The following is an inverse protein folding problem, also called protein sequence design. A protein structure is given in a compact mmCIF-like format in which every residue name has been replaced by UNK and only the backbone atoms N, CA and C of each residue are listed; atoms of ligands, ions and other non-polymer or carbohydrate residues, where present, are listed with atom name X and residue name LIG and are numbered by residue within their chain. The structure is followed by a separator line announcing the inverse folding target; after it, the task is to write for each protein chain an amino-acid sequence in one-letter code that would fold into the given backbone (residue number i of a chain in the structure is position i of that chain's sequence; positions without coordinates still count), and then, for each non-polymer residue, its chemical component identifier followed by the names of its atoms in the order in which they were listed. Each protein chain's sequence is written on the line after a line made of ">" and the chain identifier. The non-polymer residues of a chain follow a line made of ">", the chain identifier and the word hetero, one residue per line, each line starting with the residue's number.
data_IF_777383165560
#
_entry.id   IF_777383165560
#
_cell.length_a   1.000
_cell.length_b   1.000
_cell.length_c   1.000
_cell.angle_alpha   90.00
_cell.angle_beta   90.00
_cell.angle_gamma   90.00
#
_symmetry.space_group_name_H-M   'P 1'
#
loop_
_entity.id
_entity.type
_entity.pdbx_description
1 polymer ?
#
# COMPACT_ATOMS: atom_id res chain seq x y z
N UNK A 1 5.47 13.00 -11.50
CA UNK A 1 6.60 12.41 -10.77
C UNK A 1 5.67 10.75 -10.19
N UNK A 2 6.17 9.66 -10.03
CA UNK A 2 4.89 8.59 -9.32
C UNK A 2 5.05 8.29 -8.31
N UNK A 3 3.80 7.54 -7.56
CA UNK A 3 3.77 7.62 -6.43
C UNK A 3 3.77 6.02 -6.53
N UNK A 4 5.10 5.74 -6.06
CA UNK A 4 5.17 4.09 -5.63
C UNK A 4 4.47 3.34 -4.85
N UNK A 5 3.74 4.18 -3.94
CA UNK A 5 2.24 3.57 -2.96
C UNK A 5 1.12 2.87 -3.69
N UNK A 6 0.85 4.35 -4.18
CA UNK A 6 -0.24 4.36 -5.43
C UNK A 6 -0.20 3.15 -6.36
N UNK A 7 1.05 3.33 -7.37
CA UNK A 7 1.50 2.10 -8.14
C UNK A 7 1.56 0.74 -7.22
N UNK A 8 2.05 0.62 -6.39
CA UNK A 8 1.99 -0.71 -5.55
C UNK A 8 0.35 -0.93 -5.31
N UNK A 9 -0.41 -0.13 -4.15
CA UNK A 9 -1.78 -0.53 -4.51
C UNK A 9 -2.78 -1.02 -5.24
N UNK A 10 -2.58 -0.24 -6.53
CA UNK A 10 -2.98 -0.38 -7.76
C UNK A 10 -2.95 -1.81 -7.97
N UNK A 11 -1.53 -2.40 -8.29
CA UNK A 11 -0.70 -3.66 -8.23
C UNK A 11 -2.04 -5.14 -7.31
N UNK A 12 -1.91 -4.66 -5.86
CA UNK A 12 -2.23 -5.49 -5.43
C UNK A 12 -3.60 -5.10 -5.75
N UNK A 13 -4.85 -4.32 -6.22
CA UNK A 13 -5.67 -4.64 -5.71
C UNK A 13 -6.33 -3.36 -4.14
N UNK A 14 -5.49 -2.66 -3.71
CA UNK A 14 -5.98 -1.94 -2.58
C UNK A 14 -6.61 -0.52 -3.04
N UNK A 15 -7.58 -0.35 -2.46
CA UNK A 15 -8.43 1.15 -3.26
C UNK A 15 -7.15 2.07 -2.73
N UNK A 16 -7.12 3.08 -3.18
CA UNK A 16 -6.35 4.35 -3.04
C UNK A 16 -7.35 5.57 -2.59
N UNK A 17 -8.51 5.51 -2.57
CA UNK A 17 -9.66 6.48 -2.69
C UNK A 17 -10.53 5.90 -2.01
N UNK A 18 -11.48 6.77 -1.24
CA UNK A 18 -12.03 6.48 -0.27
C UNK A 18 -13.62 7.20 -1.13
N UNK A 19 -15.02 6.74 -1.19
CA UNK A 19 -15.55 7.83 -2.23
C UNK A 19 -17.41 7.89 -0.29
N UNK A 20 -17.72 8.98 -0.45
CA UNK A 20 -18.99 9.13 0.57
C UNK A 20 -20.17 8.56 -0.38
N UNK A 21 -21.15 8.57 0.50
CA UNK A 21 -22.18 8.26 -0.36
C UNK A 21 -22.63 6.84 -0.41
N UNK A 22 -22.82 5.96 0.67
CA UNK A 22 -22.96 4.49 0.92
C UNK A 22 -25.10 4.62 0.23
N UNK A 23 -25.57 5.26 -0.38
CA UNK A 23 -26.91 5.66 -0.69
C UNK A 23 -27.13 5.65 -2.43
N UNK A 24 -26.81 4.72 -2.91
CA UNK A 24 -26.63 5.13 -4.03
C UNK A 24 -27.66 5.66 -5.01
N UNK A 25 -29.36 5.09 -4.52
CA UNK A 25 -30.75 5.85 -5.19
C UNK A 25 -31.02 6.85 -5.11
N UNK A 26 -30.37 7.51 -3.69
CA UNK A 26 -30.53 8.73 -3.06
C UNK A 26 -29.51 9.75 -3.75
N UNK A 27 -28.68 9.39 -4.66
CA UNK A 27 -27.51 9.56 -4.87
C UNK A 27 -27.71 9.84 -6.63
N UNK A 28 -29.09 9.04 -6.98
CA UNK A 28 -28.67 8.86 -8.74
C UNK A 28 -28.72 9.91 -9.30
N UNK A 29 -27.78 10.12 -10.30
CA UNK A 29 -27.92 10.63 -11.13
C UNK A 29 -26.66 12.25 -10.27
N UNK A 30 -25.91 11.81 -9.78
CA UNK A 30 -25.15 13.17 -8.86
C UNK A 30 -23.43 11.97 -8.35
N UNK A 31 -22.54 13.07 -9.16
CA UNK A 31 -21.18 13.02 -8.96
C UNK A 31 -20.77 12.52 -7.38
N UNK A 32 -19.98 10.77 -7.14
CA UNK A 32 -19.73 10.37 -5.92
C UNK A 32 -18.86 11.86 -5.61
N UNK A 33 -18.38 12.29 -4.16
CA UNK A 33 -17.62 12.97 -3.65
C UNK A 33 -16.07 12.11 -3.50
N UNK A 34 -15.42 12.09 -3.94
CA UNK A 34 -14.06 10.88 -3.32
C UNK A 34 -13.07 11.61 -3.10
N UNK A 35 -12.23 10.77 -1.94
CA UNK A 35 -11.20 11.31 -1.70
C UNK A 35 -9.82 10.77 -1.22
N UNK A 36 -8.79 11.20 -1.15
CA UNK A 36 -7.40 10.01 -1.20
C UNK A 36 -7.47 9.04 0.20
N UNK A 37 -6.98 8.29 0.12
CA UNK A 37 -7.21 7.47 1.81
C UNK A 37 -6.02 7.79 2.27
N UNK A 38 -5.78 7.55 3.29
CA UNK A 38 -4.94 7.53 4.47
C UNK A 38 -3.29 7.08 3.68
N UNK A 39 -2.19 7.52 3.85
CA UNK A 39 -1.17 6.53 3.21
C UNK A 39 -0.51 5.03 3.82
N UNK A 40 -0.93 5.50 5.30
CA UNK A 40 -0.55 4.68 6.18
C UNK A 40 -1.74 3.83 6.40
N UNK A 41 -3.01 4.07 6.17
CA UNK A 41 -3.85 3.05 5.92
C UNK A 41 -3.50 2.12 4.70
N UNK A 42 -3.70 2.77 3.34
CA UNK A 42 -3.36 2.02 2.41
C UNK A 42 -1.97 1.27 2.55
N UNK A 43 -0.95 1.86 2.92
CA UNK A 43 0.23 0.73 3.24
C UNK A 43 0.31 -0.47 3.93
N UNK A 44 -0.81 -0.53 5.45
CA UNK A 44 -0.92 -1.38 6.21
C UNK A 44 -1.80 -2.85 5.36
N UNK A 45 -2.99 -1.80 4.54
CA UNK A 45 -4.18 -3.08 3.46
C UNK A 45 -2.73 -3.38 2.47
N UNK A 46 -1.75 -2.76 2.32
CA UNK A 46 -1.00 -3.18 0.68
C UNK A 46 -0.04 -4.58 1.48
N UNK A 47 0.52 -4.07 2.57
CA UNK A 47 1.23 -4.85 3.22
C UNK A 47 0.75 -6.54 3.48
N UNK A 48 -0.84 -6.79 4.21
CA UNK A 48 -1.47 -7.70 4.19
C UNK A 48 -1.34 -8.34 3.05
N UNK A 49 -1.81 -7.74 1.96
CA UNK A 49 -2.44 -8.39 0.92
C UNK A 49 -0.64 -8.91 0.31
N UNK A 50 0.27 -8.16 -0.12
CA UNK A 50 1.64 -8.60 -0.15
C UNK A 50 2.12 -9.62 0.63
N UNK A 51 1.73 -9.89 1.94
CA UNK A 51 2.67 -11.86 2.71
C UNK A 51 1.34 -12.45 2.29
N UNK A 52 0.29 -12.37 1.99
CA UNK A 52 -0.68 -13.35 1.08
C UNK A 52 0.14 -13.68 -0.40
N UNK A 53 0.50 -12.85 -0.86
CA UNK A 53 1.04 -12.52 -2.34
C UNK A 53 2.29 -13.84 -2.10
N UNK A 54 3.45 -13.13 -1.01
CA UNK A 54 4.51 -13.60 -1.36
C UNK A 54 5.03 -13.94 0.78
N UNK A 55 5.17 -15.14 0.96
CA UNK A 55 4.94 -15.51 1.86
C UNK A 55 6.66 -15.06 2.86
N UNK A 56 7.62 -14.68 1.70
CA UNK A 56 9.00 -14.22 2.45
C UNK A 56 8.68 -12.66 2.90
N UNK A 57 7.90 -12.20 2.11
CA UNK A 57 7.65 -10.56 2.42
C UNK A 57 7.46 -10.01 4.01
N UNK A 58 8.38 -9.10 4.29
CA UNK A 58 8.34 -8.47 6.02
C UNK A 58 8.83 -7.19 5.83
N UNK A 59 8.19 -6.81 6.94
CA UNK A 59 8.82 -5.28 7.22
C UNK A 59 8.65 -5.11 8.95
N UNK A 60 9.73 -4.97 9.35
CA UNK A 60 10.14 -5.00 10.85
C UNK A 60 10.38 -3.57 11.23
N UNK A 61 10.52 -3.48 12.43
CA UNK A 61 10.77 -2.33 12.61
C UNK A 61 12.44 -2.42 12.74
N UNK A 62 12.96 -1.05 13.15
CA UNK A 62 14.35 -1.29 12.80
C UNK A 62 14.95 -0.69 14.16
N UNK A 63 13.95 -0.88 15.28
CA UNK A 63 14.95 0.22 16.33
C UNK A 63 15.61 1.29 16.26
N UNK A 64 14.69 2.23 15.47
CA UNK A 64 14.94 3.65 15.30
C UNK A 64 13.61 4.27 14.92
N UNK A 65 13.84 5.22 15.06
CA UNK A 65 12.25 6.40 15.33
C UNK A 65 12.03 6.09 13.41
N UNK A 66 10.33 5.93 13.32
CA UNK A 66 10.51 5.94 11.94
C UNK A 66 10.89 4.95 10.92
N UNK A 67 11.76 4.03 11.27
CA UNK A 67 12.72 3.21 10.77
C UNK A 67 12.33 1.89 10.56
N UNK A 68 11.48 1.49 9.35
CA UNK A 68 11.35 -0.29 9.26
C UNK A 68 12.28 -0.75 7.82
N UNK A 69 12.45 -1.75 8.33
CA UNK A 69 13.28 -2.81 7.29
C UNK A 69 12.04 -3.20 6.52
N UNK A 70 12.38 -3.47 5.34
CA UNK A 70 11.43 -4.01 4.27
C UNK A 70 12.17 -5.35 3.71
N UNK A 71 12.01 -6.68 3.74
CA UNK A 71 12.64 -7.72 2.99
C UNK A 71 11.65 -8.42 2.37
N UNK A 72 12.58 -9.58 1.63
CA UNK A 72 12.14 -10.39 1.02
C UNK A 72 13.61 -11.52 0.17
N UNK A 73 12.63 -12.94 0.18
CA UNK A 73 13.83 -13.42 0.04
C UNK A 73 15.83 -13.17 0.26
N UNK A 74 16.59 -12.35 -0.06
CA UNK A 74 17.95 -12.23 -0.28
C UNK A 74 18.26 -10.12 -0.22
N UNK A 75 16.95 -9.67 -0.59
CA UNK A 75 16.65 -8.61 -0.27
C UNK A 75 15.95 -7.69 0.76
N UNK A 76 16.81 -6.63 1.05
CA UNK A 76 16.19 -5.98 1.88
C UNK A 76 16.59 -4.00 1.71
N UNK A 77 15.46 -3.04 2.59
CA UNK A 77 15.49 -1.71 2.34
C UNK A 77 14.91 -1.19 3.73
N UNK A 78 15.57 -0.40 3.66
CA UNK A 78 15.44 0.77 4.81
C UNK A 78 14.57 2.03 5.14
N UNK A 79 13.61 2.09 5.00
CA UNK A 79 12.93 3.43 5.61
C UNK A 79 11.87 3.37 6.11
N UNK A 80 10.64 4.67 6.10
CA UNK A 80 9.76 4.99 7.19
C UNK A 80 8.99 3.67 6.41
N UNK A 81 7.75 3.73 7.48
CA UNK A 81 6.74 2.60 6.90
C UNK A 81 6.18 2.50 5.17
N UNK A 82 5.70 3.59 5.12
CA UNK A 82 4.91 3.43 3.77
C UNK A 82 6.02 3.25 2.71
N UNK A 83 7.37 4.10 3.13
CA UNK A 83 8.18 3.83 1.65
C UNK A 83 8.77 2.33 1.39
N UNK A 84 8.83 1.96 2.87
CA UNK A 84 9.53 0.18 2.74
C UNK A 84 8.60 -0.42 2.37
N UNK A 85 6.88 -0.18 2.42
CA UNK A 85 6.50 -1.40 1.97
C UNK A 85 5.81 -1.08 0.48
N UNK A 86 5.85 0.38 0.28
CA UNK A 86 5.85 0.22 -1.98
C UNK A 86 6.92 -0.02 -1.81
N UNK A 87 7.98 0.35 -1.74
CA UNK A 87 9.63 -0.29 -2.66
C UNK A 87 9.63 -1.97 -2.09
N UNK A 88 8.66 -2.59 -1.09
CA UNK A 88 9.21 -4.09 -1.10
C UNK A 88 7.63 -4.71 -1.94
N UNK A 89 6.77 -4.27 -2.34
CA UNK A 89 5.51 -4.36 -3.37
C UNK A 89 6.04 -4.47 -4.83
N UNK A 90 6.84 -3.49 -5.17
CA UNK A 90 7.66 -3.23 -6.14
C UNK A 90 8.35 -3.75 -6.48
N UNK A 91 9.19 -4.61 -5.69
CA UNK A 91 10.14 -5.55 -5.47
C UNK A 91 9.81 -6.46 -5.99
N UNK A 92 8.71 -7.03 -5.09
CA UNK A 92 8.25 -8.68 -5.15
C UNK A 92 7.71 -8.60 -6.80
N UNK A 93 6.96 -7.79 -7.32
CA UNK A 93 6.95 -7.57 -8.67
C UNK A 93 7.63 -7.49 -9.85
N UNK A 94 8.82 -6.90 -9.23
CA UNK A 94 9.53 -7.04 -10.58
C UNK A 94 10.49 -8.22 -10.32
N UNK A 95 10.54 -9.02 -9.67
CA UNK A 95 11.23 -10.19 -9.90
C UNK A 95 10.38 -11.07 -10.66
N UNK A 96 8.87 -10.86 -10.67
CA UNK A 96 8.34 -11.86 -11.47
C UNK A 96 8.19 -10.87 -13.41
#
# INVERSE_FOLDING_TARGET
>A
MQDHLIEAAQRLGVATHASAGPEPEALSGHVWATWPRDRLEIAHEALARLTDYDSEARVEPCGHDNVWRASTGGWSYESDFVDAVATLALRVFTKQ
#
